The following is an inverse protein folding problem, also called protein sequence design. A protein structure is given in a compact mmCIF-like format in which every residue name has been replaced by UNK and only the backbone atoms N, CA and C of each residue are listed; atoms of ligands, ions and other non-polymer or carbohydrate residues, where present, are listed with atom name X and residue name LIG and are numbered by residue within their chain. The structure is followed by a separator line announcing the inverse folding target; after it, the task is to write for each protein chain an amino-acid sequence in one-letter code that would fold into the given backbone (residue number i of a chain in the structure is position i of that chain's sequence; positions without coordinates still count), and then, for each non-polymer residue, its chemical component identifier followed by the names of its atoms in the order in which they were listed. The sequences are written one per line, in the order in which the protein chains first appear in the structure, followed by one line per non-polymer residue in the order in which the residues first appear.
data_IF_273540646685
#
_entry.id   IF_273540646685
#
_cell.length_a   1.000
_cell.length_b   1.000
_cell.length_c   1.000
_cell.angle_alpha   90.00
_cell.angle_beta   90.00
_cell.angle_gamma   90.00
#
_symmetry.space_group_name_H-M   'P 1'
#
loop_
_entity.id
_entity.type
_entity.pdbx_description
1 polymer ?
#
# COMPACT_ATOMS: atom_id res chain seq x y z
N UNK A 1 9.36 20.63 32.00
CA UNK A 1 9.98 19.74 30.58
C UNK A 1 9.47 19.20 30.08
N UNK A 2 7.70 18.73 30.17
CA UNK A 2 7.06 18.00 30.45
C UNK A 2 5.86 17.53 29.89
N UNK A 3 5.37 18.44 29.45
CA UNK A 3 3.87 18.35 28.29
C UNK A 3 3.81 18.56 26.83
N UNK A 4 4.76 19.85 26.44
CA UNK A 4 4.82 19.97 25.38
C UNK A 4 5.28 18.58 24.21
N UNK A 5 6.37 18.13 24.77
CA UNK A 5 7.10 16.66 24.05
C UNK A 5 6.01 15.94 24.10
N UNK A 6 5.33 15.29 24.71
CA UNK A 6 4.37 14.65 24.98
C UNK A 6 2.81 14.72 23.49
N UNK A 7 2.92 16.16 23.06
CA UNK A 7 2.07 16.41 22.27
C UNK A 7 2.49 16.23 21.69
N UNK A 8 3.82 16.87 21.00
CA UNK A 8 4.64 16.27 19.55
C UNK A 8 4.84 15.00 19.03
N UNK A 9 5.40 14.13 20.12
CA UNK A 9 5.63 12.75 19.85
C UNK A 9 4.10 12.17 19.72
N UNK A 10 2.93 12.39 20.18
CA UNK A 10 1.99 11.59 19.94
C UNK A 10 1.10 12.81 18.14
N UNK A 11 1.70 13.66 17.86
CA UNK A 11 1.24 13.90 16.73
C UNK A 11 1.95 13.76 15.71
N UNK A 12 3.95 13.23 16.18
CA UNK A 12 4.62 12.37 15.26
C UNK A 12 4.12 10.94 14.79
N UNK A 13 3.68 10.76 16.02
CA UNK A 13 2.97 8.79 15.92
C UNK A 13 1.71 8.69 15.40
N UNK A 14 0.75 9.85 15.04
CA UNK A 14 -0.01 9.79 14.30
C UNK A 14 0.18 10.20 12.58
N UNK A 15 0.88 10.99 12.32
CA UNK A 15 1.37 11.63 10.95
C UNK A 15 2.34 9.95 10.17
N UNK A 16 2.62 9.23 11.35
CA UNK A 16 3.42 7.50 11.41
C UNK A 16 2.51 7.01 10.83
N UNK A 17 1.30 6.84 11.28
CA UNK A 17 0.21 5.90 11.40
C UNK A 17 -0.37 6.03 10.39
N UNK A 18 -0.96 7.38 10.19
CA UNK A 18 -2.00 7.91 8.89
C UNK A 18 -0.84 7.67 7.44
N UNK A 19 0.19 7.48 7.56
CA UNK A 19 1.29 7.41 6.19
C UNK A 19 1.64 5.85 6.16
N UNK A 20 1.53 5.46 6.92
CA UNK A 20 1.29 4.17 7.11
C UNK A 20 0.02 3.12 6.24
N UNK A 21 -1.06 3.46 7.23
CA UNK A 21 -1.91 3.23 6.50
C UNK A 21 -2.60 3.48 5.16
N UNK A 22 -2.01 5.00 4.68
CA UNK A 22 -2.11 5.26 3.30
C UNK A 22 -1.42 4.31 2.20
N UNK A 23 0.10 3.99 2.97
CA UNK A 23 0.81 3.41 1.72
C UNK A 23 0.14 1.82 1.58
N UNK A 24 -0.17 1.19 2.56
CA UNK A 24 -0.98 0.12 2.85
C UNK A 24 -2.44 -0.09 2.07
N UNK A 25 -3.05 0.95 1.48
CA UNK A 25 -4.59 0.99 1.21
C UNK A 25 -3.95 1.01 -0.36
N UNK A 26 -2.95 1.87 -0.73
CA UNK A 26 -2.65 1.79 -2.14
C UNK A 26 -1.64 0.51 -2.50
N UNK A 27 -1.46 0.01 -1.57
CA UNK A 27 -0.56 -1.21 -2.04
C UNK A 27 -1.82 -1.99 -3.04
N UNK A 28 -2.71 -2.39 -2.36
CA UNK A 28 -4.29 -2.55 -2.78
C UNK A 28 -4.34 -2.15 -4.27
N UNK A 29 -4.21 -0.91 -5.12
CA UNK A 29 -4.09 -0.72 -6.13
C UNK A 29 -3.51 -0.49 -6.93
N UNK A 30 -2.00 -0.74 -6.33
CA UNK A 30 -1.20 -0.47 -7.15
C UNK A 30 -0.39 -1.85 -7.52
N UNK A 31 -0.83 -2.70 -6.76
CA UNK A 31 -0.43 -4.27 -6.27
C UNK A 31 -0.94 -5.12 -7.73
N UNK A 32 -2.31 -4.53 -8.17
CA UNK A 32 -2.80 -5.12 -9.52
C UNK A 32 -1.42 -5.04 -11.13
N UNK A 33 -1.01 -3.94 -10.75
CA UNK A 33 0.00 -4.13 -11.63
C UNK A 33 1.45 -5.19 -11.60
N UNK A 34 1.46 -5.66 -13.14
CA UNK A 34 2.36 -6.68 -13.01
C UNK A 34 3.49 -6.14 -13.56
N UNK A 35 5.07 -6.34 -13.72
CA UNK A 35 5.99 -5.69 -14.79
C UNK A 35 7.27 -6.57 -14.71
N UNK A 36 8.06 -6.11 -15.63
CA UNK A 36 8.86 -7.02 -16.26
C UNK A 36 10.52 -6.66 -15.19
N UNK A 37 10.55 -7.33 -14.47
CA UNK A 37 12.32 -7.30 -13.57
C UNK A 37 13.27 -7.38 -14.40
N UNK A 38 14.57 -6.70 -14.14
CA UNK A 38 15.70 -6.85 -15.14
C UNK A 38 15.57 -7.12 -16.52
N UNK A 39 14.40 -6.81 -17.38
CA UNK A 39 14.25 -7.16 -18.61
C UNK A 39 15.51 -6.63 -19.59
N UNK A 40 16.64 -5.96 -18.64
CA UNK A 40 17.85 -5.13 -19.90
C UNK A 40 18.50 -6.18 -19.68
N UNK A 41 19.00 -6.61 -18.45
CA UNK A 41 19.92 -7.03 -17.88
C UNK A 41 19.87 -8.58 -18.12
N UNK A 42 18.47 -9.36 -17.57
CA UNK A 42 18.26 -11.11 -17.44
C UNK A 42 17.04 -10.99 -18.21
N UNK A 43 16.73 -10.97 -19.22
CA UNK A 43 15.28 -11.38 -19.71
C UNK A 43 15.33 -12.21 -20.01
N UNK A 44 15.56 -13.25 -19.88
CA UNK A 44 15.29 -14.99 -19.85
C UNK A 44 15.19 -15.52 -18.03
N UNK A 45 15.49 -14.47 -17.46
CA UNK A 45 15.74 -14.83 -16.11
C UNK A 45 16.98 -15.75 -15.47
N UNK A 46 16.68 -16.08 -14.56
CA UNK A 46 17.79 -17.23 -13.79
C UNK A 46 17.25 -18.81 -14.36
N UNK A 47 16.14 -19.21 -14.68
CA UNK A 47 15.40 -20.39 -15.26
C UNK A 47 15.32 -20.87 -16.54
N UNK A 48 15.40 -19.53 -17.15
CA UNK A 48 14.98 -19.73 -18.97
C UNK A 48 13.54 -18.60 -19.07
N UNK A 49 12.64 -18.03 -18.58
CA UNK A 49 11.35 -17.45 -18.47
C UNK A 49 11.72 -16.30 -17.86
N UNK A 50 11.08 -15.17 -18.32
CA UNK A 50 11.26 -13.12 -17.81
C UNK A 50 10.60 -13.47 -16.21
N UNK A 51 11.34 -12.49 -15.80
CA UNK A 51 11.29 -12.41 -14.41
C UNK A 51 9.55 -11.73 -14.00
N UNK A 52 8.32 -12.38 -13.80
CA UNK A 52 7.33 -10.89 -13.41
C UNK A 52 7.15 -10.62 -12.38
N UNK A 53 7.01 -9.33 -11.73
CA UNK A 53 7.06 -9.14 -10.45
C UNK A 53 5.52 -7.80 -9.93
N UNK A 54 4.86 -8.23 -8.89
CA UNK A 54 4.13 -7.06 -8.46
C UNK A 54 4.60 -5.85 -8.27
N UNK A 55 3.67 -4.60 -9.11
CA UNK A 55 4.10 -3.23 -8.37
C UNK A 55 4.32 -3.11 -6.80
N UNK A 56 3.44 -3.94 -6.26
CA UNK A 56 3.25 -4.05 -4.94
C UNK A 56 4.55 -4.15 -4.42
N UNK A 57 5.47 -4.74 -4.57
CA UNK A 57 6.87 -4.73 -3.92
C UNK A 57 7.25 -3.29 -3.80
N UNK A 58 6.84 -2.37 -4.17
CA UNK A 58 7.39 -1.32 -3.73
C UNK A 58 7.66 0.01 -2.86
N UNK A 59 5.89 -1.11 -2.32
CA UNK A 59 5.33 -0.67 -1.23
C UNK A 59 6.22 -1.14 0.14
N UNK A 60 6.54 -2.41 0.45
CA UNK A 60 7.42 -2.82 0.75
C UNK A 60 8.33 -2.54 1.92
N UNK A 61 9.33 -1.65 1.19
CA UNK A 61 10.94 -1.17 1.57
C UNK A 61 9.97 0.42 2.67
N UNK A 62 8.77 0.81 2.21
CA UNK A 62 8.58 1.69 3.00
C UNK A 62 7.45 1.58 3.58
N UNK A 63 6.48 0.37 3.75
CA UNK A 63 5.88 -0.02 4.81
C UNK A 63 6.49 -0.99 6.32
N UNK A 64 8.23 -1.23 5.58
CA UNK A 64 9.39 -2.01 6.59
C UNK A 64 9.44 -0.97 7.60
N UNK A 65 10.26 0.37 6.54
CA UNK A 65 10.72 1.40 7.44
C UNK A 65 9.72 2.23 8.44
N UNK A 66 8.54 1.95 7.66
CA UNK A 66 7.38 3.04 8.92
C UNK A 66 7.24 1.71 10.38
N UNK A 67 7.11 0.91 10.24
CA UNK A 67 7.39 -0.37 11.28
C UNK A 67 7.77 -0.65 11.88
N UNK A 68 9.56 -0.08 11.86
CA UNK A 68 10.27 -0.64 12.55
C UNK A 68 10.44 0.78 13.34
N UNK A 69 10.63 2.08 12.35
CA UNK A 69 10.82 3.19 13.07
C UNK A 69 9.71 3.10 14.38
N UNK A 70 8.50 2.45 14.33
CA UNK A 70 7.51 2.98 15.15
C UNK A 70 7.78 2.14 16.29
N UNK A 71 7.97 0.51 15.86
CA UNK A 71 8.44 -0.35 16.90
C UNK A 71 9.89 0.15 17.63
N UNK A 72 10.81 1.03 17.33
CA UNK A 72 11.82 1.41 18.17
C UNK A 72 11.66 2.41 18.74
N UNK A 73 10.90 3.46 18.41
CA UNK A 73 10.88 4.83 18.71
C UNK A 73 9.43 4.58 19.61
N UNK A 74 8.37 3.88 19.08
CA UNK A 74 6.97 4.21 20.16
C UNK A 74 6.57 3.15 20.62
N UNK A 75 7.45 1.62 20.84
CA UNK A 75 7.40 0.39 21.16
C UNK A 75 6.29 -0.26 20.19
N UNK A 76 6.40 -2.01 20.62
CA UNK A 76 5.89 -3.14 20.20
C UNK A 76 4.06 -2.83 20.21
N UNK A 77 3.33 -2.31 21.18
CA UNK A 77 1.79 -2.21 21.51
C UNK A 77 1.61 -1.28 20.21
N UNK A 78 2.09 0.14 20.51
CA UNK A 78 1.95 1.45 19.41
C UNK A 78 1.95 0.50 17.59
N UNK A 79 3.59 0.12 17.56
CA UNK A 79 3.31 -0.78 16.24
C UNK A 79 2.16 -1.82 16.13
N UNK A 80 1.86 -2.61 16.92
CA UNK A 80 0.90 -3.46 16.41
C UNK A 80 -0.62 -2.99 16.43
N UNK A 81 -1.06 -1.70 16.77
CA UNK A 81 -1.97 -0.94 16.72
C UNK A 81 -1.95 -0.52 15.31
N UNK A 82 -0.96 0.03 15.06
CA UNK A 82 -0.59 0.55 13.62
C UNK A 82 -0.57 -0.08 12.34
N UNK A 83 -0.05 -1.49 12.97
CA UNK A 83 -0.43 -2.67 11.62
C UNK A 83 -1.74 -3.07 11.55
N UNK A 84 -2.62 -3.57 13.04
CA UNK A 84 -4.12 -3.89 12.84
C UNK A 84 -4.79 -2.95 12.12
N UNK A 85 -4.93 -1.53 12.37
CA UNK A 85 -5.21 -0.51 11.99
C UNK A 85 -5.55 -0.30 10.34
N UNK A 86 -4.26 -0.69 10.08
CA UNK A 86 -4.08 -0.64 8.87
C UNK A 86 -4.39 -1.56 7.83
N UNK A 87 -4.30 -3.01 8.16
CA UNK A 87 -4.72 -3.91 7.55
C UNK A 87 -6.57 -3.87 7.56
N UNK A 88 -7.41 -3.32 8.83
CA UNK A 88 -8.55 -3.34 8.70
C UNK A 88 -8.87 -2.03 7.96
N UNK A 89 -8.31 -1.12 7.34
CA UNK A 89 -8.59 0.04 6.87
C UNK A 89 -8.43 -0.53 5.05
N UNK A 90 -7.30 -0.97 5.17
CA UNK A 90 -7.02 -1.80 3.71
C UNK A 90 -8.15 -2.88 3.27
N UNK A 91 -9.07 -3.80 4.42
CA UNK A 91 -9.46 -4.89 3.78
C UNK A 91 -11.16 -3.67 4.20
N UNK A 92 -11.43 -2.35 4.54
CA UNK A 92 -12.44 -1.35 4.06
C UNK A 92 -12.33 -1.04 2.67
N UNK A 93 -11.28 -0.76 2.41
CA UNK A 93 -10.71 -0.48 0.68
C UNK A 93 -11.21 -1.28 -0.40
N UNK A 94 -10.76 -2.66 0.61
CA UNK A 94 -11.39 -3.53 -0.70
C UNK A 94 -12.94 -3.79 -0.83
N UNK A 95 -13.86 -3.47 0.26
CA UNK A 95 -14.80 -3.69 0.43
C UNK A 95 -15.77 -2.42 -0.32
N UNK A 96 -14.92 -0.99 -0.18
CA UNK A 96 -15.42 -0.21 -1.07
C UNK A 96 -15.26 -0.36 -2.89
N UNK A 97 -14.08 -0.62 -3.46
CA UNK A 97 -13.64 -0.95 -4.85
C UNK A 97 -14.62 -1.96 -5.04
N UNK A 98 -14.64 -3.49 -4.32
CA UNK A 98 -15.81 -4.00 -4.44
C UNK A 98 -17.38 -3.57 -4.98
N UNK A 99 -17.82 -2.77 -4.09
CA UNK A 99 -19.46 -2.24 -4.00
C UNK A 99 -19.16 -1.23 -5.17
N UNK A 100 -18.59 -0.64 -5.88
CA UNK A 100 -17.69 0.43 -6.86
C UNK A 100 -17.86 -0.55 -8.46
N UNK A 101 -17.49 -1.79 -8.22
CA UNK A 101 -17.14 -2.52 -9.37
C UNK A 101 -18.72 -3.56 -9.72
N UNK A 102 -19.66 -3.31 -8.71
CA UNK A 102 -20.96 -3.69 -9.18
C UNK A 102 -22.29 -2.80 -9.31
N UNK A 103 -21.97 -1.64 -9.15
CA UNK A 103 -22.96 -0.39 -9.75
C UNK A 103 -22.70 -0.77 -11.37
N UNK A 104 -23.70 -0.44 -12.02
CA UNK A 104 -23.35 -0.55 -13.70
C UNK A 104 -22.84 1.03 -14.04
N UNK A 105 -22.34 0.88 -15.24
CA UNK A 105 -21.66 1.88 -15.66
C UNK A 105 -22.47 3.15 -16.57
N UNK A 106 -22.34 4.23 -16.64
CA UNK A 106 -23.60 5.13 -16.96
C UNK A 106 -23.43 5.39 -18.37
N UNK A 107 -24.29 5.54 -19.06
CA UNK A 107 -24.40 5.70 -20.56
C UNK A 107 -23.84 7.07 -21.13
N UNK A 108 -23.76 8.32 -19.95
CA UNK A 108 -23.41 9.01 -20.20
C UNK A 108 -22.45 9.68 -20.54
N UNK A 109 -21.45 8.31 -20.40
CA UNK A 109 -19.89 8.38 -20.22
C UNK A 109 -19.24 6.87 -20.87
N UNK A 110 -19.74 6.90 -22.18
CA UNK A 110 -19.19 5.60 -23.01
C UNK A 110 -17.34 5.25 -22.88
N UNK A 111 -17.87 3.88 -22.45
CA UNK A 111 -16.27 3.40 -21.95
C UNK A 111 -15.26 3.46 -23.31
N UNK A 112 -15.18 4.31 -23.80
CA UNK A 112 -14.04 4.71 -24.88
C UNK A 112 -12.96 3.99 -24.56
N UNK A 113 -12.91 2.54 -25.00
CA UNK A 113 -12.06 1.89 -26.07
C UNK A 113 -12.34 0.57 -26.81
N UNK A 114 -12.45 0.51 -28.20
CA UNK A 114 -12.49 -0.81 -28.48
C UNK A 114 -11.67 -1.42 -28.34
N UNK A 115 -10.44 -1.22 -28.57
CA UNK A 115 -8.67 -2.00 -28.75
C UNK A 115 -8.37 -1.85 -27.17
N UNK A 116 -8.68 -2.15 -26.16
CA UNK A 116 -8.51 -2.74 -24.75
C UNK A 116 -9.37 -4.21 -24.80
N UNK A 117 -8.97 -5.42 -25.31
CA UNK A 117 -8.95 -6.56 -24.93
C UNK A 117 -8.41 -6.77 -24.00
#
# INVERSE_FOLDING_TARGET
MGLHELDKTEKAFAVLMSAFVVVLVLTNVIGVKLFLAFHTVLPNGFFGEPITLTTGIITYPVTFLLTDVVCEVYGRKRANLMVLTGFGMSLLSLILIQIASIVPGSQVWPSGNPNFE
#
